data_IF_546908267606
#
_entry.id   IF_546908267606
#
_cell.length_a   1.000
_cell.length_b   1.000
_cell.length_c   1.000
_cell.angle_alpha   90.00
_cell.angle_beta   90.00
_cell.angle_gamma   90.00
#
_symmetry.space_group_name_H-M   'P 1'
#
loop_
_entity.id
_entity.type
_entity.pdbx_description
1 polymer ?
#
# COMPACT_ATOMS: atom_id res chain seq x y z
N UNK A 1 -98.68 55.53 -66.19
CA UNK A 1 -98.30 53.99 -65.91
C UNK A 1 -96.93 54.07 -66.26
N UNK A 2 -96.11 54.46 -67.14
CA UNK A 2 -94.67 54.35 -67.33
C UNK A 2 -94.08 54.90 -66.08
N UNK A 3 -94.42 55.83 -65.52
CA UNK A 3 -93.76 56.33 -64.37
C UNK A 3 -93.43 55.44 -63.18
N UNK A 4 -95.02 54.56 -62.75
CA UNK A 4 -95.26 53.86 -62.35
C UNK A 4 -94.14 52.00 -62.02
N UNK A 5 -93.82 51.67 -63.54
CA UNK A 5 -93.74 50.87 -64.32
C UNK A 5 -91.83 50.79 -63.79
N UNK A 6 -91.59 52.45 -64.14
CA UNK A 6 -90.11 52.74 -64.09
C UNK A 6 -89.23 53.05 -62.53
N UNK A 7 -90.09 52.77 -61.73
CA UNK A 7 -90.36 53.33 -60.10
C UNK A 7 -89.68 51.76 -59.69
N UNK A 8 -90.53 51.10 -60.03
CA UNK A 8 -90.67 49.72 -59.56
C UNK A 8 -89.80 48.93 -60.12
N UNK A 9 -88.99 48.69 -61.51
CA UNK A 9 -88.07 48.31 -62.04
C UNK A 9 -87.08 48.98 -61.02
N UNK A 10 -86.60 50.72 -61.21
CA UNK A 10 -85.47 50.83 -60.31
C UNK A 10 -85.48 50.35 -59.35
N UNK A 11 -86.55 50.30 -58.14
CA UNK A 11 -86.44 49.61 -56.85
C UNK A 11 -86.15 48.79 -57.04
N UNK A 12 -86.60 47.50 -57.74
CA UNK A 12 -86.31 46.05 -57.97
C UNK A 12 -84.72 45.95 -58.62
N UNK A 13 -83.95 46.91 -59.04
CA UNK A 13 -82.59 46.93 -59.54
C UNK A 13 -81.89 47.34 -57.94
N UNK A 14 -82.35 48.27 -57.74
CA UNK A 14 -81.72 48.82 -56.56
C UNK A 14 -81.63 47.51 -55.12
N UNK A 15 -82.97 47.01 -55.36
CA UNK A 15 -83.21 45.90 -54.32
C UNK A 15 -81.75 44.80 -54.45
N UNK A 16 -82.06 44.24 -55.93
CA UNK A 16 -80.96 43.28 -56.30
C UNK A 16 -79.62 43.40 -56.37
N UNK A 17 -79.34 44.88 -56.88
CA UNK A 17 -78.16 45.41 -56.72
C UNK A 17 -77.60 45.50 -55.00
N UNK A 18 -78.35 45.87 -54.25
CA UNK A 18 -78.24 45.91 -52.73
C UNK A 18 -77.58 44.39 -52.21
N UNK A 19 -78.89 43.51 -52.49
CA UNK A 19 -78.74 42.07 -52.30
C UNK A 19 -77.72 41.27 -52.92
N UNK A 20 -76.90 41.87 -54.50
CA UNK A 20 -75.71 41.10 -54.67
C UNK A 20 -74.55 41.74 -54.07
N UNK A 21 -74.56 42.88 -53.72
CA UNK A 21 -73.67 43.82 -52.77
C UNK A 21 -73.68 42.89 -51.33
N UNK A 22 -74.63 42.82 -50.88
CA UNK A 22 -74.57 41.81 -49.27
C UNK A 22 -74.12 40.93 -49.40
N UNK A 23 -74.27 39.67 -51.13
CA UNK A 23 -74.01 38.76 -50.57
C UNK A 23 -71.87 38.62 -50.91
N UNK A 24 -72.06 39.59 -51.73
CA UNK A 24 -70.29 39.88 -52.11
C UNK A 24 -69.72 39.98 -50.68
N UNK A 25 -70.27 41.10 -50.50
CA UNK A 25 -69.62 41.29 -49.03
C UNK A 25 -69.51 40.28 -48.16
N UNK A 26 -70.56 39.75 -47.51
CA UNK A 26 -70.78 38.16 -46.83
C UNK A 26 -69.68 37.51 -47.24
N UNK A 27 -69.72 37.08 -48.46
CA UNK A 27 -68.79 36.40 -49.02
C UNK A 27 -67.07 36.46 -48.81
N UNK A 28 -66.74 37.96 -49.37
CA UNK A 28 -65.60 38.35 -48.96
C UNK A 28 -65.01 38.64 -47.50
N UNK A 29 -66.30 38.38 -46.62
CA UNK A 29 -65.98 38.86 -45.06
C UNK A 29 -65.85 36.89 -44.92
N UNK A 30 -66.59 35.82 -45.42
CA UNK A 30 -66.24 35.03 -44.88
C UNK A 30 -64.67 34.18 -45.02
N UNK A 31 -64.57 35.01 -46.54
CA UNK A 31 -63.21 34.32 -47.21
C UNK A 31 -62.53 34.79 -46.30
N UNK A 32 -62.27 36.22 -46.14
CA UNK A 32 -61.10 36.72 -45.08
C UNK A 32 -60.79 36.36 -43.67
N UNK A 33 -62.30 35.68 -43.05
CA UNK A 33 -62.58 34.99 -42.08
C UNK A 33 -61.78 33.79 -42.58
N UNK A 34 -62.14 33.07 -42.81
CA UNK A 34 -61.41 31.78 -43.09
C UNK A 34 -60.02 31.80 -43.58
N UNK A 35 -59.47 32.59 -43.93
CA UNK A 35 -57.98 32.92 -44.33
C UNK A 35 -57.07 33.29 -43.47
N UNK A 36 -58.01 33.94 -42.53
CA UNK A 36 -57.20 34.50 -41.36
C UNK A 36 -57.49 33.25 -40.35
N UNK A 37 -58.65 32.47 -40.01
CA UNK A 37 -58.65 31.48 -39.36
C UNK A 37 -57.02 29.93 -39.74
N UNK A 38 -57.07 29.86 -40.99
CA UNK A 38 -56.53 29.07 -41.40
C UNK A 38 -55.09 29.51 -41.42
N UNK A 39 -54.11 30.92 -41.40
CA UNK A 39 -53.49 31.61 -41.19
C UNK A 39 -52.71 31.22 -39.60
N UNK A 40 -54.01 32.01 -38.94
CA UNK A 40 -53.64 31.54 -37.25
C UNK A 40 -53.53 30.39 -36.81
N UNK A 41 -53.78 28.87 -37.67
CA UNK A 41 -53.50 27.59 -37.05
C UNK A 41 -52.20 27.41 -37.70
N UNK A 42 -52.07 27.65 -38.60
CA UNK A 42 -50.72 27.30 -39.41
C UNK A 42 -49.85 27.83 -38.73
N UNK A 43 -49.50 29.23 -38.33
CA UNK A 43 -48.97 29.94 -36.98
C UNK A 43 -48.65 29.34 -35.97
N UNK A 44 -49.82 28.67 -35.38
CA UNK A 44 -50.23 28.22 -34.42
C UNK A 44 -49.64 26.67 -34.30
N UNK A 45 -49.72 25.74 -35.31
CA UNK A 45 -49.39 24.79 -35.69
C UNK A 45 -47.63 24.91 -35.36
N UNK A 46 -47.44 25.99 -36.41
CA UNK A 46 -45.54 26.07 -36.55
C UNK A 46 -44.93 26.25 -35.52
N UNK A 47 -45.90 26.92 -34.73
CA UNK A 47 -45.06 27.64 -33.00
C UNK A 47 -45.24 26.50 -32.02
N UNK A 48 -46.01 25.55 -32.36
CA UNK A 48 -46.18 24.61 -31.09
C UNK A 48 -45.04 22.98 -31.98
N UNK A 49 -45.13 23.05 -33.05
CA UNK A 49 -44.11 22.23 -33.88
C UNK A 49 -43.02 22.83 -33.28
N UNK A 50 -42.22 24.13 -33.56
CA UNK A 50 -41.31 24.95 -33.13
C UNK A 50 -40.68 24.40 -31.65
N UNK A 51 -41.93 25.00 -30.90
CA UNK A 51 -41.66 24.49 -29.22
C UNK A 51 -41.03 23.10 -29.03
N UNK A 52 -42.01 22.37 -29.61
CA UNK A 52 -42.00 20.56 -29.69
C UNK A 52 -40.59 20.14 -29.79
N UNK A 53 -39.80 20.91 -30.92
CA UNK A 53 -38.41 20.21 -31.61
C UNK A 53 -37.75 21.02 -30.66
N UNK A 54 -37.55 21.63 -30.23
CA UNK A 54 -36.57 22.95 -29.13
C UNK A 54 -36.85 22.32 -28.00
N UNK A 55 -37.64 21.88 -27.21
CA UNK A 55 -37.97 20.88 -26.02
C UNK A 55 -37.37 19.57 -26.31
N UNK A 56 -37.78 18.57 -27.38
CA UNK A 56 -37.04 17.61 -27.45
C UNK A 56 -35.40 17.65 -27.96
N UNK A 57 -35.29 18.14 -28.76
CA UNK A 57 -33.44 19.00 -28.50
C UNK A 57 -32.91 18.95 -27.41
N UNK A 58 -33.74 20.15 -26.34
CA UNK A 58 -33.05 20.52 -25.17
C UNK A 58 -32.96 18.83 -24.01
N UNK A 59 -34.24 18.26 -24.57
CA UNK A 59 -33.96 17.02 -23.20
C UNK A 59 -32.96 15.94 -23.74
N UNK A 60 -32.58 16.12 -25.19
CA UNK A 60 -31.56 15.68 -25.83
C UNK A 60 -30.32 15.68 -25.66
N UNK A 61 -30.43 17.08 -25.10
CA UNK A 61 -28.78 17.22 -25.01
C UNK A 61 -28.55 17.30 -23.53
N UNK A 62 -29.92 17.93 -22.74
CA UNK A 62 -29.21 17.33 -21.28
C UNK A 62 -29.28 15.62 -20.99
N UNK A 63 -29.69 14.81 -21.61
CA UNK A 63 -29.78 13.49 -21.59
C UNK A 63 -28.49 12.98 -21.99
N UNK A 64 -27.87 13.36 -23.11
CA UNK A 64 -26.63 13.14 -24.00
C UNK A 64 -25.52 13.95 -22.72
N UNK A 65 -25.65 14.91 -21.90
CA UNK A 65 -24.69 15.90 -20.88
C UNK A 65 -25.14 14.66 -19.42
N UNK A 66 -26.04 14.65 -19.50
CA UNK A 66 -25.94 13.58 -17.53
C UNK A 66 -25.29 12.31 -18.31
N UNK A 67 -25.48 11.55 -19.60
CA UNK A 67 -24.99 10.18 -19.47
C UNK A 67 -23.31 10.31 -20.00
N UNK A 68 -22.59 11.38 -20.64
CA UNK A 68 -21.51 11.51 -20.68
C UNK A 68 -21.07 12.04 -18.95
N UNK A 69 -21.81 12.77 -18.61
CA UNK A 69 -21.57 12.80 -16.73
C UNK A 69 -21.01 11.78 -16.09
N UNK A 70 -21.95 11.06 -16.13
CA UNK A 70 -22.26 9.57 -15.31
C UNK A 70 -21.15 8.72 -15.71
N UNK A 71 -20.94 8.31 -16.84
CA UNK A 71 -19.67 7.77 -17.92
C UNK A 71 -18.43 8.41 -17.55
N UNK A 72 -18.32 9.24 -17.51
CA UNK A 72 -16.80 9.82 -17.17
C UNK A 72 -16.80 9.71 -15.45
N UNK A 73 -17.88 9.62 -14.34
CA UNK A 73 -17.89 9.77 -13.25
C UNK A 73 -17.41 8.55 -13.00
N UNK A 74 -17.79 7.32 -13.36
CA UNK A 74 -18.36 5.85 -13.99
C UNK A 74 -16.37 5.08 -14.28
N UNK A 75 -15.95 5.80 -15.01
CA UNK A 75 -14.70 5.49 -15.96
C UNK A 75 -13.81 6.68 -14.47
N UNK A 76 -13.98 7.41 -14.01
CA UNK A 76 -12.74 8.03 -13.63
C UNK A 76 -12.70 7.21 -11.96
N UNK A 77 -13.86 6.74 -11.62
CA UNK A 77 -13.99 5.76 -10.42
C UNK A 77 -13.40 4.77 -10.35
N UNK A 78 -13.40 4.07 -11.64
CA UNK A 78 -13.14 2.82 -11.74
C UNK A 78 -11.46 2.50 -11.87
N UNK A 79 -11.07 3.80 -12.46
CA UNK A 79 -9.50 3.94 -12.93
C UNK A 79 -8.60 4.45 -11.22
N UNK A 80 -9.82 5.28 -10.44
CA UNK A 80 -9.19 5.30 -9.44
C UNK A 80 -8.82 4.17 -8.51
N UNK A 81 -10.12 3.12 -8.49
CA UNK A 81 -9.85 1.75 -7.52
C UNK A 81 -9.21 1.10 -8.28
N UNK A 82 -9.18 1.16 -9.56
CA UNK A 82 -7.57 0.10 -9.61
C UNK A 82 -6.66 1.06 -9.55
N UNK A 83 -6.14 1.87 -9.60
CA UNK A 83 -4.90 2.81 -9.17
C UNK A 83 -4.36 1.70 -8.00
N UNK A 84 -5.52 2.11 -6.73
CA UNK A 84 -5.59 1.97 -5.57
C UNK A 84 -5.32 0.51 -5.18
N UNK A 85 -6.09 -0.56 -6.03
CA UNK A 85 -5.88 -2.02 -6.24
C UNK A 85 -4.35 -2.16 -6.24
N UNK A 86 -3.89 -1.63 -7.28
CA UNK A 86 -2.69 -1.71 -8.08
C UNK A 86 -1.85 -1.09 -6.81
N UNK A 87 -1.71 -0.18 -6.67
CA UNK A 87 -1.21 0.61 -4.92
C UNK A 87 -0.69 -0.59 -3.81
N UNK A 88 -1.98 -1.21 -3.41
CA UNK A 88 -1.85 -2.20 -2.59
C UNK A 88 -1.40 -3.34 -2.52
N UNK A 89 -1.53 -3.73 -3.89
CA UNK A 89 -1.07 -4.70 -4.44
C UNK A 89 0.97 -5.03 -4.30
N UNK A 90 0.98 -3.68 -4.85
CA UNK A 90 2.30 -3.42 -5.03
C UNK A 90 2.88 -3.34 -3.57
N UNK A 91 2.19 -2.37 -2.74
CA UNK A 91 2.37 -2.39 -1.07
C UNK A 91 2.48 -3.59 -0.37
N UNK A 92 2.21 -4.57 -0.62
CA UNK A 92 1.98 -6.22 -0.22
C UNK A 92 3.17 -6.71 -0.62
N UNK A 93 3.96 -6.89 -1.60
CA UNK A 93 4.54 -7.47 -2.66
C UNK A 93 5.74 -6.87 -2.13
N UNK A 94 6.05 -5.62 -1.93
CA UNK A 94 7.31 -5.11 -1.75
C UNK A 94 7.46 -5.76 0.27
N UNK A 95 6.12 -5.14 1.28
CA UNK A 95 6.13 -5.66 2.67
C UNK A 95 6.48 -7.39 2.64
N UNK A 96 5.73 -8.18 1.60
CA UNK A 96 6.12 -9.59 1.87
C UNK A 96 7.47 -9.85 1.87
N UNK A 97 8.43 -9.42 0.84
CA UNK A 97 9.64 -8.81 0.06
C UNK A 97 10.38 -8.86 1.24
N UNK A 98 10.20 -7.47 1.84
CA UNK A 98 10.91 -7.14 3.13
C UNK A 98 10.88 -7.79 4.39
N UNK A 99 10.03 -8.63 4.56
CA UNK A 99 9.43 -9.47 5.66
C UNK A 99 10.44 -10.78 5.39
N UNK A 100 10.04 -11.03 4.34
CA UNK A 100 11.45 -12.80 3.71
C UNK A 100 12.42 -12.35 3.96
N UNK A 101 13.20 -10.98 3.50
CA UNK A 101 14.19 -10.82 3.48
C UNK A 101 14.99 -10.44 4.71
N UNK A 102 14.21 -9.78 5.82
CA UNK A 102 14.27 -9.67 7.43
C UNK A 102 14.08 -11.10 7.89
N UNK A 103 13.58 -12.08 7.67
CA UNK A 103 13.28 -13.33 8.20
C UNK A 103 15.00 -14.01 7.76
N UNK A 104 14.98 -14.16 6.78
CA UNK A 104 16.61 -14.72 6.18
C UNK A 104 17.36 -14.62 6.78
N UNK A 105 17.40 -12.88 6.84
CA UNK A 105 18.89 -12.06 7.56
C UNK A 105 19.08 -12.54 9.25
N UNK A 106 17.58 -12.71 9.65
CA UNK A 106 17.59 -13.20 10.52
C UNK A 106 18.50 -15.04 11.52
N UNK A 107 17.85 -15.57 10.54
CA UNK A 107 17.89 -16.89 10.37
C UNK A 107 19.69 -17.06 9.85
N UNK A 108 20.18 -16.78 9.27
CA UNK A 108 21.60 -16.34 8.99
C UNK A 108 22.22 -15.92 10.37
N UNK A 109 22.00 -14.67 10.74
CA UNK A 109 22.42 -14.29 11.70
C UNK A 109 22.60 -15.44 13.13
N UNK A 110 21.61 -15.94 13.15
CA UNK A 110 21.23 -17.07 14.37
C UNK A 110 21.86 -18.09 14.28
N UNK A 111 21.85 -18.95 12.47
CA UNK A 111 22.94 -19.98 12.64
C UNK A 111 24.71 -19.32 12.75
N UNK A 112 24.84 -18.08 12.13
CA UNK A 112 26.45 -17.89 12.69
C UNK A 112 26.02 -17.30 13.91
N UNK A 113 25.76 -17.22 14.91
CA UNK A 113 25.64 -17.04 16.28
C UNK A 113 26.20 -18.43 16.51
N UNK A 114 25.01 -19.22 16.22
CA UNK A 114 25.24 -21.12 16.69
C UNK A 114 26.93 -21.44 16.31
N UNK A 115 27.45 -21.39 15.04
CA UNK A 115 28.40 -21.56 14.63
C UNK A 115 29.72 -20.88 15.41
N UNK A 116 29.82 -19.71 15.96
CA UNK A 116 30.76 -19.05 16.52
C UNK A 116 30.62 -19.64 18.29
N UNK A 117 29.14 -19.89 18.86
CA UNK A 117 29.04 -21.23 19.96
C UNK A 117 30.00 -21.98 20.08
N UNK A 118 29.67 -22.87 18.55
CA UNK A 118 30.44 -24.07 18.49
C UNK A 118 32.31 -23.94 18.44
N UNK A 119 32.83 -23.25 17.27
CA UNK A 119 33.63 -22.57 17.64
C UNK A 119 34.15 -22.21 19.17
N UNK A 120 33.64 -21.41 19.69
CA UNK A 120 34.00 -20.98 20.34
C UNK A 120 34.34 -22.00 21.85
N UNK A 121 33.10 -22.95 22.11
CA UNK A 121 33.46 -24.55 23.01
C UNK A 121 34.44 -25.01 22.66
N UNK A 122 35.08 -25.33 21.12
CA UNK A 122 35.37 -26.12 20.84
C UNK A 122 37.21 -25.62 21.15
N UNK A 123 37.08 -24.43 21.14
CA UNK A 123 38.50 -23.32 21.57
C UNK A 123 38.91 -23.27 22.87
N UNK A 124 37.71 -23.38 23.99
CA UNK A 124 37.54 -23.73 25.31
C UNK A 124 37.96 -25.04 25.81
N UNK A 125 37.89 -25.89 25.37
CA UNK A 125 38.34 -27.50 25.37
C UNK A 125 39.74 -27.59 25.02
N UNK A 126 40.03 -27.04 24.03
CA UNK A 126 41.58 -26.87 23.58
C UNK A 126 42.52 -26.21 24.75
N UNK A 127 41.58 -24.98 25.02
CA UNK A 127 42.41 -23.97 26.12
C UNK A 127 42.51 -25.14 27.32
N UNK A 128 41.65 -25.60 27.44
CA UNK A 128 41.61 -26.50 29.14
C UNK A 128 42.40 -27.51 28.96
N UNK A 129 42.55 -28.12 27.68
CA UNK A 129 43.55 -29.45 27.49
C UNK A 129 45.18 -28.95 27.68
N UNK A 130 45.47 -27.81 26.98
CA UNK A 130 46.76 -26.87 27.13
C UNK A 130 47.10 -27.03 28.77
N UNK A 131 46.04 -26.35 28.99
CA UNK A 131 46.30 -25.75 30.93
C UNK A 131 46.60 -26.97 31.79
N UNK A 132 45.64 -28.45 31.34
CA UNK A 132 46.14 -29.53 32.10
C UNK A 132 47.05 -29.94 31.84
N UNK A 133 47.39 -30.03 30.54
CA UNK A 133 49.35 -30.21 30.07
C UNK A 133 50.28 -29.81 30.81
N UNK A 134 50.19 -28.81 30.66
CA UNK A 134 51.18 -27.68 31.80
C UNK A 134 50.94 -27.61 33.23
N UNK A 135 50.32 -27.68 33.52
CA UNK A 135 49.45 -28.06 35.06
C UNK A 135 50.65 -29.19 35.69
N UNK A 136 50.94 -28.42 36.96
CA UNK A 136 52.24 -28.93 38.01
C UNK A 136 51.32 -29.38 38.91
N UNK A 137 50.58 -30.37 39.05
CA UNK A 137 49.76 -30.65 40.44
C UNK A 137 50.00 -30.55 42.00
N UNK A 138 50.25 -29.75 42.77
CA UNK A 138 50.74 -30.03 44.03
C UNK A 138 50.86 -31.45 44.79
N UNK A 139 51.86 -31.90 45.28
CA UNK A 139 51.50 -33.18 46.10
C UNK A 139 50.57 -33.06 47.32
N UNK A 140 49.81 -34.09 47.49
CA UNK A 140 48.59 -34.15 48.06
C UNK A 140 47.63 -32.96 47.57
N UNK A 141 47.18 -32.56 46.55
CA UNK A 141 46.03 -31.72 46.06
C UNK A 141 44.95 -32.55 45.20
N UNK A 142 45.72 -33.79 45.52
CA UNK A 142 44.64 -35.04 44.23
C UNK A 142 43.42 -35.34 44.76
N UNK A 143 42.03 -34.95 43.53
CA UNK A 143 40.76 -34.70 43.84
C UNK A 143 39.90 -33.60 44.29
N UNK A 144 40.70 -32.91 44.75
CA UNK A 144 41.05 -30.77 44.73
C UNK A 144 40.14 -30.18 43.50
N UNK A 145 39.17 -29.73 43.62
CA UNK A 145 38.72 -28.97 42.26
C UNK A 145 38.32 -27.83 42.41
N UNK A 146 39.21 -26.39 41.41
CA UNK A 146 39.23 -25.44 41.35
C UNK A 146 38.39 -25.05 40.00
N UNK A 147 37.90 -23.51 40.40
CA UNK A 147 37.11 -22.56 39.30
C UNK A 147 38.18 -21.46 39.04
N UNK A 148 38.38 -21.45 37.75
CA UNK A 148 38.82 -20.01 37.21
C UNK A 148 38.25 -19.69 36.18
N UNK A 149 38.22 -18.28 36.36
CA UNK A 149 37.73 -17.36 35.08
C UNK A 149 39.03 -16.55 34.74
N UNK A 150 39.29 -16.90 33.78
CA UNK A 150 40.34 -16.53 32.76
C UNK A 150 40.36 -15.59 31.45
N UNK A 151 40.61 -14.59 31.56
CA UNK A 151 40.19 -13.72 30.13
C UNK A 151 41.44 -13.13 29.40
N UNK A 152 41.36 -13.44 27.96
CA UNK A 152 42.12 -13.55 26.83
C UNK A 152 42.11 -12.34 26.32
N UNK A 153 43.49 -11.69 25.72
CA UNK A 153 43.49 -10.78 24.37
C UNK A 153 43.11 -11.55 22.61
N UNK A 154 42.52 -10.87 21.76
CA UNK A 154 42.44 -11.34 20.75
C UNK A 154 43.86 -12.38 20.13
N UNK A 155 45.33 -11.80 20.25
CA UNK A 155 45.93 -12.31 20.11
C UNK A 155 46.19 -13.79 21.48
N UNK A 156 45.22 -14.44 22.14
CA UNK A 156 45.67 -15.04 23.19
C UNK A 156 46.44 -15.05 23.86
N UNK A 157 47.18 -13.64 24.78
CA UNK A 157 47.62 -13.74 25.58
C UNK A 157 46.76 -13.42 26.64
N UNK A 158 46.97 -13.99 28.20
CA UNK A 158 46.20 -13.62 29.48
C UNK A 158 46.06 -12.10 29.76
N UNK A 159 45.02 -11.78 30.02
CA UNK A 159 44.56 -10.37 30.57
C UNK A 159 44.56 -10.43 31.90
N UNK A 160 43.75 -11.35 32.61
CA UNK A 160 43.11 -11.52 33.84
C UNK A 160 43.05 -13.11 33.91
N UNK A 161 43.51 -13.12 35.73
CA UNK A 161 42.90 -14.73 36.21
C UNK A 161 42.20 -14.58 37.26
N UNK A 162 41.21 -14.84 37.62
CA UNK A 162 40.55 -14.84 38.45
C UNK A 162 39.72 -16.26 39.15
N UNK A 163 40.10 -16.42 40.52
CA UNK A 163 39.68 -18.11 41.19
C UNK A 163 38.25 -17.58 41.39
N UNK A 164 37.41 -17.81 40.80
CA UNK A 164 35.52 -17.94 41.05
C UNK A 164 35.18 -19.05 42.17
N UNK A 165 35.98 -20.22 42.34
CA UNK A 165 35.85 -21.14 43.14
C UNK A 165 36.96 -21.49 44.32
N UNK A 166 38.08 -21.25 44.87
CA UNK A 166 38.77 -21.79 45.16
C UNK A 166 38.70 -23.15 45.88
N UNK A 167 40.29 -23.80 45.33
CA UNK A 167 40.04 -25.39 46.05
C UNK A 167 40.07 -25.61 47.35
N UNK A 168 40.48 -24.54 48.44
CA UNK A 168 40.61 -24.39 49.93
C UNK A 168 42.13 -24.87 49.93
N UNK A 169 42.71 -25.02 48.81
CA UNK A 169 44.49 -25.17 48.67
C UNK A 169 45.17 -24.25 48.56
N UNK A 170 45.74 -23.55 48.89
CA UNK A 170 46.49 -21.97 48.06
C UNK A 170 47.73 -22.27 46.92
N UNK A 171 48.35 -23.63 47.67
CA UNK A 171 49.11 -24.30 46.69
C UNK A 171 48.83 -24.73 45.40
N UNK A 172 47.49 -25.13 45.14
CA UNK A 172 46.39 -25.88 43.98
C UNK A 172 46.09 -24.81 43.25
N UNK A 173 45.56 -23.47 43.95
CA UNK A 173 45.11 -22.13 43.55
C UNK A 173 46.11 -21.74 42.89
N UNK A 174 47.31 -21.82 42.76
CA UNK A 174 48.48 -20.87 42.95
C UNK A 174 49.25 -21.48 41.44
N UNK A 175 48.84 -22.82 41.63
CA UNK A 175 49.76 -24.09 40.36
C UNK A 175 48.49 -23.45 39.22
N UNK A 176 47.42 -23.60 39.42
CA UNK A 176 46.78 -23.48 38.42
C UNK A 176 46.87 -22.58 37.33
N UNK A 177 46.60 -21.33 38.31
CA UNK A 177 47.27 -19.88 37.53
C UNK A 177 48.70 -19.49 36.84
N UNK A 178 49.57 -20.52 37.38
CA UNK A 178 50.45 -20.40 36.69
C UNK A 178 50.72 -21.63 35.77
N UNK A 179 49.79 -22.56 35.56
CA UNK A 179 49.93 -23.06 34.02
C UNK A 179 48.73 -22.68 33.62
N UNK A 180 48.01 -21.87 33.68
CA UNK A 180 47.28 -21.07 32.46
C UNK A 180 47.64 -19.69 31.94
N UNK A 181 49.18 -19.67 32.71
CA UNK A 181 50.11 -18.12 32.30
C UNK A 181 50.96 -19.20 31.40
N UNK A 182 51.00 -20.37 31.82
CA UNK A 182 52.42 -20.75 30.91
C UNK A 182 52.10 -21.42 29.91
N UNK A 183 50.49 -21.31 29.61
CA UNK A 183 49.98 -22.03 28.37
C UNK A 183 49.48 -20.89 27.26
N UNK A 184 49.33 -19.72 27.67
CA UNK A 184 49.57 -18.40 26.68
C UNK A 184 51.06 -18.72 25.35
N UNK A 185 50.80 -18.34 24.44
CA UNK A 185 49.55 -18.11 23.96
C UNK A 185 48.72 -18.76 23.61
N UNK A 186 47.20 -18.83 23.70
CA UNK A 186 46.08 -19.67 23.37
C UNK A 186 45.88 -19.53 21.78
N UNK A 187 45.87 -20.68 20.78
CA UNK A 187 45.44 -20.50 20.33
C UNK A 187 43.97 -20.26 19.63
N UNK A 188 43.63 -18.96 19.64
CA UNK A 188 42.23 -17.91 19.27
C UNK A 188 41.73 -18.37 17.86
N UNK A 189 40.23 -18.38 18.01
CA UNK A 189 39.47 -19.06 16.83
C UNK A 189 39.96 -18.06 15.92
N UNK A 190 40.04 -17.65 13.84
CA UNK A 190 39.43 -17.27 13.49
C UNK A 190 38.65 -16.12 12.79
N UNK A 191 37.48 -16.84 13.37
CA UNK A 191 36.45 -16.33 13.17
C UNK A 191 35.76 -14.72 13.99
N UNK A 192 35.58 -13.82 13.65
CA UNK A 192 35.72 -12.73 14.90
C UNK A 192 34.90 -12.63 16.10
N UNK A 193 33.85 -13.37 15.93
CA UNK A 193 32.31 -13.71 16.97
C UNK A 193 32.74 -14.34 17.79
N UNK A 194 33.04 -15.93 17.63
CA UNK A 194 33.67 -16.93 17.92
C UNK A 194 34.97 -16.52 18.86
N UNK A 195 36.06 -15.79 18.36
CA UNK A 195 37.01 -14.85 19.21
C UNK A 195 36.38 -14.56 20.32
N UNK A 196 35.75 -13.49 20.22
CA UNK A 196 35.03 -12.71 20.69
C UNK A 196 34.53 -13.31 22.03
N UNK A 197 33.90 -14.62 21.58
CA UNK A 197 33.20 -15.45 23.01
C UNK A 197 34.36 -16.39 23.77
N UNK A 198 35.11 -16.26 23.10
CA UNK A 198 36.71 -17.41 23.39
C UNK A 198 37.38 -16.56 24.06
N UNK A 199 37.08 -15.11 24.12
CA UNK A 199 38.11 -14.52 25.11
C UNK A 199 37.88 -14.38 26.95
N UNK A 200 36.56 -14.86 27.27
CA UNK A 200 36.47 -14.71 28.74
C UNK A 200 35.84 -16.69 28.38
N UNK A 201 36.75 -17.29 29.70
CA UNK A 201 36.83 -18.68 29.82
C UNK A 201 36.32 -19.29 31.46
N UNK A 202 35.17 -19.71 31.68
CA UNK A 202 34.98 -20.37 33.12
C UNK A 202 35.35 -21.75 33.11
N UNK A 203 36.17 -22.48 33.38
CA UNK A 203 36.57 -23.69 33.75
C UNK A 203 37.06 -24.01 35.47
N UNK A 204 36.75 -25.40 35.47
CA UNK A 204 36.61 -26.10 36.57
C UNK A 204 37.69 -26.95 36.43
N UNK A 205 38.65 -27.07 36.97
CA UNK A 205 39.96 -27.87 36.80
C UNK A 205 39.66 -28.78 37.95
N UNK A 206 39.74 -30.19 38.40
CA UNK A 206 40.18 -31.11 38.94
C UNK A 206 42.06 -31.74 38.69
N UNK A 207 42.29 -31.67 40.61
CA UNK A 207 43.43 -32.30 40.75
C UNK A 207 43.64 -33.72 40.27
N UNK A 208 44.69 -34.44 39.56
CA UNK A 208 44.91 -35.75 39.58
C UNK A 208 45.21 -36.18 40.12
#
# INVERSE_FOLDING_TARGET
AKAKQQAADNAKRKAEADAKAKQQKAAEDAKRKAEADAKAKQQKAAEDAKRKAEADAKAKQQKAAEDAKRKAEADAKAKQQKAAEDARRKAEIEAEEKAASAKKAQEEAAQKKGEAKKIASSAKRDFEQKIRRAWDVPTGSSGKTVSVRFTLSDSGSVSSIVITRSSGDDALDASIKAAIQASAPYPMPSDPDARREARSVTSTFRAQ
#
